data_IF_257121609625
#
_entry.id   IF_257121609625
#
_cell.length_a   1.000
_cell.length_b   1.000
_cell.length_c   1.000
_cell.angle_alpha   90.00
_cell.angle_beta   90.00
_cell.angle_gamma   90.00
#
_symmetry.space_group_name_H-M   'P 1'
#
loop_
_entity.id
_entity.type
_entity.pdbx_description
1 polymer ?
#
# COMPACT_ATOMS: atom_id res chain seq x y z
N UNK A 1 -17.86 0.59 -1.94
CA UNK A 1 -16.52 0.47 -2.88
C UNK A 1 -16.28 -0.57 -3.27
N UNK A 2 -15.97 -1.17 -4.43
CA UNK A 2 -15.38 -2.06 -5.00
C UNK A 2 -14.47 -1.94 -5.63
N UNK A 3 -13.13 -3.01 -4.54
CA UNK A 3 -11.74 -2.74 -6.11
C UNK A 3 -11.51 -3.50 -6.54
N UNK A 4 -11.82 -2.95 -7.84
CA UNK A 4 -12.51 -3.81 -9.31
C UNK A 4 -11.27 -2.91 -10.56
N UNK A 5 -11.55 -3.61 -11.46
CA UNK A 5 -10.81 -3.22 -12.58
C UNK A 5 -11.37 -1.98 -13.48
N UNK A 6 -10.48 -0.78 -13.69
CA UNK A 6 -11.17 0.07 -14.12
C UNK A 6 -11.45 1.31 -13.20
N UNK A 7 -11.14 0.82 -12.10
CA UNK A 7 -11.64 1.87 -10.55
C UNK A 7 -10.09 2.76 -10.36
N UNK A 8 -10.39 3.76 -10.11
CA UNK A 8 -9.04 4.53 -9.72
C UNK A 8 -8.48 3.89 -8.66
N UNK A 9 -7.32 4.06 -8.65
CA UNK A 9 -5.88 3.42 -7.50
C UNK A 9 -6.02 4.03 -6.30
N UNK A 10 -6.59 4.07 -4.89
CA UNK A 10 -6.30 4.28 -3.96
C UNK A 10 -5.12 4.74 -3.46
N UNK A 11 -4.98 5.47 -2.83
CA UNK A 11 -3.81 6.13 -2.04
C UNK A 11 -4.01 6.48 -0.77
N UNK A 12 -3.17 5.93 0.28
CA UNK A 12 -2.98 5.83 1.38
C UNK A 12 -1.56 6.48 1.65
N UNK A 13 -1.28 7.18 3.12
CA UNK A 13 -0.54 7.70 3.61
C UNK A 13 -0.39 7.72 5.04
N UNK A 14 0.22 7.43 5.84
CA UNK A 14 0.70 7.13 7.47
C UNK A 14 1.83 7.48 8.27
N UNK A 15 1.43 9.06 7.80
CA UNK A 15 1.95 9.84 8.69
C UNK A 15 1.75 10.70 9.62
N UNK A 16 2.67 12.04 9.96
CA UNK A 16 1.81 13.02 10.80
C UNK A 16 0.50 14.12 10.04
N UNK A 17 -0.09 14.33 11.46
CA UNK A 17 -1.35 15.09 10.64
C UNK A 17 -1.17 15.92 9.74
N UNK A 18 -0.38 16.59 9.83
CA UNK A 18 -0.44 17.57 8.38
C UNK A 18 -0.06 17.15 7.60
N UNK A 19 0.94 16.12 7.38
CA UNK A 19 0.74 15.21 5.92
C UNK A 19 -0.39 14.63 5.60
N UNK A 20 -1.56 14.14 6.77
CA UNK A 20 -2.37 13.49 6.45
C UNK A 20 -3.71 14.38 6.09
N UNK A 21 -3.60 15.92 6.59
CA UNK A 21 -4.62 16.64 6.16
C UNK A 21 -4.08 17.29 4.39
N UNK A 22 -2.89 16.97 4.17
CA UNK A 22 -2.71 18.00 3.02
C UNK A 22 -2.88 16.20 2.01
N UNK A 23 -2.88 15.42 2.03
CA UNK A 23 -2.82 14.22 1.16
C UNK A 23 -4.68 14.35 0.82
N UNK A 24 -5.30 13.89 1.97
CA UNK A 24 -6.67 14.39 2.21
C UNK A 24 -7.42 14.76 1.35
N UNK A 25 -6.68 16.42 1.74
CA UNK A 25 -7.36 17.08 0.69
C UNK A 25 -7.24 17.11 -1.01
N UNK A 26 -6.05 16.19 -1.16
CA UNK A 26 -5.96 15.62 -3.15
C UNK A 26 -6.72 14.20 -2.96
N UNK A 27 -7.51 13.79 -2.01
CA UNK A 27 -8.51 12.42 -2.16
C UNK A 27 -7.84 11.38 -1.54
N UNK A 28 -6.17 11.23 -0.73
CA UNK A 28 -5.88 10.11 -0.27
C UNK A 28 -6.26 9.77 1.15
N UNK A 29 -6.48 8.88 1.23
CA UNK A 29 -7.15 8.06 2.25
C UNK A 29 -5.60 8.18 3.99
N UNK A 30 -6.42 8.46 4.99
CA UNK A 30 -5.54 8.79 6.44
C UNK A 30 -5.26 7.57 6.52
N UNK A 31 -4.01 6.69 7.15
CA UNK A 31 -3.61 5.70 7.59
C UNK A 31 -2.35 5.92 8.68
N UNK A 32 -2.55 5.04 9.23
CA UNK A 32 -1.47 5.18 10.34
C UNK A 32 -0.50 3.92 10.71
N UNK A 33 0.54 3.33 11.56
CA UNK A 33 1.00 2.14 12.14
C UNK A 33 0.00 2.29 13.01
N UNK A 34 -0.01 0.38 13.18
CA UNK A 34 -1.12 0.07 14.42
C UNK A 34 -0.57 0.60 15.85
N UNK A 35 1.23 1.08 16.00
CA UNK A 35 1.53 1.51 17.28
C UNK A 35 1.66 2.67 17.49
N UNK A 36 0.81 3.25 16.35
CA UNK A 36 0.79 4.96 16.52
C UNK A 36 -0.41 5.36 15.87
N UNK A 37 -1.46 5.74 16.73
CA UNK A 37 -2.48 6.25 16.28
C UNK A 37 -3.01 7.18 16.35
N UNK A 38 -2.27 8.15 17.19
CA UNK A 38 -2.60 9.54 17.67
C UNK A 38 -2.79 10.83 16.17
N UNK A 39 -2.51 10.39 15.50
CA UNK A 39 -2.17 11.24 14.02
C UNK A 39 -4.15 11.22 13.54
N UNK A 40 -4.75 10.14 13.36
CA UNK A 40 -5.46 9.47 12.82
C UNK A 40 -6.75 9.58 13.64
N UNK A 41 -6.37 10.36 14.87
CA UNK A 41 -8.02 10.42 15.95
C UNK A 41 -8.88 10.94 15.69
N UNK A 42 -8.90 12.76 14.78
CA UNK A 42 -9.33 13.29 13.61
C UNK A 42 -9.87 13.03 12.98
N UNK A 43 -10.18 11.99 12.11
CA UNK A 43 -10.12 11.79 10.82
C UNK A 43 -11.35 10.30 10.87
N UNK A 44 -12.46 10.93 10.19
CA UNK A 44 -13.94 10.23 10.55
C UNK A 44 -13.80 8.61 10.57
N UNK A 45 -13.25 8.63 9.33
CA UNK A 45 -12.81 7.30 8.70
C UNK A 45 -11.27 6.70 8.69
N UNK A 46 -10.88 5.87 9.25
CA UNK A 46 -9.33 5.58 8.87
C UNK A 46 -9.16 4.45 7.70
N UNK A 47 -8.63 4.97 6.80
CA UNK A 47 -8.20 4.34 5.46
C UNK A 47 -7.07 3.33 5.55
N UNK A 48 -6.24 3.23 6.21
CA UNK A 48 -5.59 2.08 5.76
C UNK A 48 -4.39 1.86 7.61
N UNK A 49 -4.32 0.71 8.08
CA UNK A 49 -3.26 0.78 8.95
C UNK A 49 -1.92 0.02 8.50
N UNK A 50 -1.02 0.39 9.32
CA UNK A 50 0.59 -0.61 8.69
C UNK A 50 0.89 -1.56 9.65
N UNK A 51 1.63 -1.94 9.84
CA UNK A 51 2.48 -3.22 10.80
C UNK A 51 3.87 -2.37 11.22
N UNK A 52 4.25 -3.01 12.31
CA UNK A 52 5.39 -2.77 12.70
C UNK A 52 5.95 -3.84 12.52
N UNK A 53 6.85 -4.19 10.94
CA UNK A 53 7.30 -5.18 10.46
C UNK A 53 8.32 -5.80 11.56
N UNK A 54 8.85 -4.60 12.18
CA UNK A 54 9.98 -4.93 12.86
C UNK A 54 9.86 -5.39 14.07
N UNK A 55 8.59 -5.29 15.03
CA UNK A 55 8.21 -5.69 16.21
C UNK A 55 6.95 -5.98 16.20
N UNK A 56 6.41 -6.99 15.01
CA UNK A 56 5.40 -7.17 15.18
C UNK A 56 4.68 -8.19 16.14
N UNK A 57 3.02 -7.72 16.08
CA UNK A 57 2.69 -7.96 17.37
C UNK A 57 0.90 -8.13 17.22
N UNK A 58 0.21 -9.85 16.74
CA UNK A 58 -1.07 -9.68 16.21
C UNK A 58 -1.73 -9.44 16.80
N UNK A 59 -1.89 -9.37 18.70
CA UNK A 59 -2.79 -8.87 19.62
C UNK A 59 -3.52 -7.47 19.41
N UNK A 60 -1.93 -6.83 19.61
CA UNK A 60 -1.89 -5.26 19.48
C UNK A 60 -2.61 -4.50 18.08
N UNK A 61 -2.02 -5.32 16.57
CA UNK A 61 -2.56 -4.69 15.89
C UNK A 61 -4.08 -5.20 15.30
N UNK A 62 -4.60 -6.20 15.77
CA UNK A 62 -6.24 -6.70 15.71
C UNK A 62 -6.93 -5.63 16.66
N UNK A 63 -6.56 -5.51 17.93
CA UNK A 63 -7.32 -4.20 18.81
C UNK A 63 -7.18 -3.25 18.14
N UNK A 64 -5.74 -2.73 17.43
CA UNK A 64 -6.05 -1.10 16.60
C UNK A 64 -7.17 -1.39 15.74
N UNK A 65 -7.16 -2.80 14.74
CA UNK A 65 -8.45 -2.78 13.67
C UNK A 65 -9.23 -2.55 14.12
N UNK A 66 -9.63 -3.09 15.53
CA UNK A 66 -11.01 -3.25 15.98
C UNK A 66 -11.65 -2.10 16.57
N UNK A 67 -10.83 -1.08 16.91
CA UNK A 67 -10.96 -0.22 17.60
C UNK A 67 -11.39 0.76 16.14
N UNK A 68 -9.73 0.70 15.55
CA UNK A 68 -10.61 2.06 14.11
C UNK A 68 -11.35 1.25 13.31
N UNK A 69 -11.50 0.48 12.84
CA UNK A 69 -12.32 -0.09 11.62
C UNK A 69 -11.54 0.52 10.34
N UNK A 70 -10.41 0.57 9.91
CA UNK A 70 -9.83 1.04 9.49
C UNK A 70 -10.52 -0.12 7.24
N UNK A 71 -10.18 0.72 6.59
CA UNK A 71 -10.90 0.49 5.21
C UNK A 71 -10.05 -0.43 4.76
N UNK A 72 -8.44 -0.56 4.87
CA UNK A 72 -7.40 -1.68 4.51
C UNK A 72 -6.54 -1.76 6.11
N UNK A 73 -5.96 -3.24 5.95
CA UNK A 73 -5.10 -3.43 6.98
C UNK A 73 -3.93 -4.50 5.95
N UNK A 74 -3.20 -4.53 6.68
CA UNK A 74 -1.61 -5.03 6.41
C UNK A 74 -1.34 -6.34 6.99
N UNK A 75 -1.78 -7.81 6.95
CA UNK A 75 -1.25 -9.00 7.95
C UNK A 75 0.15 -8.83 7.99
N UNK A 76 0.97 -9.85 9.03
CA UNK A 76 2.19 -10.04 9.11
C UNK A 76 2.36 -10.51 7.82
N UNK A 77 3.77 -9.63 7.36
CA UNK A 77 4.94 -10.73 6.18
C UNK A 77 4.93 -11.62 6.41
N UNK A 78 4.98 -12.63 5.02
CA UNK A 78 5.03 -14.07 4.96
C UNK A 78 6.64 -14.40 4.50
N UNK A 79 7.38 -14.28 5.33
CA UNK A 79 9.21 -14.09 5.05
C UNK A 79 9.57 -16.50 5.09
N UNK A 80 8.37 -16.97 6.04
CA UNK A 80 8.49 -18.09 5.67
C UNK A 80 7.49 -18.60 5.18
N UNK A 81 7.21 -19.30 4.21
CA UNK A 81 6.22 -20.76 3.36
C UNK A 81 5.54 -21.41 4.52
N UNK A 82 6.45 -21.78 5.37
CA UNK A 82 5.60 -22.66 6.31
C UNK A 82 4.28 -21.95 6.99
N UNK A 83 4.51 -20.79 7.41
CA UNK A 83 3.79 -19.93 8.54
C UNK A 83 2.75 -19.23 7.63
N UNK A 84 2.15 -19.83 6.17
CA UNK A 84 1.32 -19.04 5.65
C UNK A 84 -0.02 -19.39 6.10
N UNK A 85 -0.01 -20.33 6.37
CA UNK A 85 -1.33 -21.07 6.86
C UNK A 85 -1.66 -20.53 8.23
N UNK A 86 -0.96 -20.21 9.01
CA UNK A 86 -1.23 -19.03 10.37
C UNK A 86 -1.68 -17.86 9.87
N UNK A 87 -0.70 -16.96 9.22
CA UNK A 87 -1.09 -15.69 8.50
C UNK A 87 -2.46 -15.93 7.78
N UNK A 88 -2.55 -16.42 7.16
CA UNK A 88 -4.21 -16.48 6.65
C UNK A 88 -4.88 -16.62 7.19
N UNK A 89 -4.65 -17.35 8.88
CA UNK A 89 -6.34 -17.54 9.63
C UNK A 89 -5.80 -15.91 10.54
N UNK A 90 -4.30 -15.72 10.44
CA UNK A 90 -4.54 -13.91 11.49
C UNK A 90 -5.06 -12.99 10.99
N UNK A 91 -5.01 -13.32 9.27
CA UNK A 91 -5.55 -12.71 7.80
C UNK A 91 -7.53 -12.42 7.63
N UNK A 92 -8.12 -13.65 8.34
CA UNK A 92 -9.79 -13.78 8.39
C UNK A 92 -10.46 -12.70 9.32
N UNK A 93 -9.65 -13.07 11.02
CA UNK A 93 -9.68 -12.27 12.07
C UNK A 93 -9.75 -10.47 11.70
N UNK A 94 -8.51 -10.48 10.91
CA UNK A 94 -9.12 -8.89 10.30
C UNK A 94 -9.83 -8.47 9.36
N UNK A 95 -10.00 -9.34 8.82
CA UNK A 95 -11.28 -9.41 7.73
C UNK A 95 -12.59 -8.89 8.27
N UNK A 96 -13.16 -9.44 9.45
CA UNK A 96 -14.13 -9.76 10.21
C UNK A 96 -14.27 -8.28 10.68
N UNK A 97 -13.35 -7.14 10.50
CA UNK A 97 -13.37 -5.62 11.40
C UNK A 97 -12.42 -4.48 9.98
N UNK A 98 -12.15 -5.26 8.90
CA UNK A 98 -12.21 -4.02 7.77
C UNK A 98 -12.40 -4.81 6.60
N UNK A 99 -12.57 -3.66 5.84
CA UNK A 99 -13.56 -4.02 4.31
C UNK A 99 -11.91 -4.77 3.31
N UNK A 100 -10.86 -4.57 3.49
CA UNK A 100 -9.81 -5.60 2.75
C UNK A 100 -8.45 -5.97 3.91
N UNK A 101 -7.67 -7.14 3.39
CA UNK A 101 -6.94 -7.54 4.08
C UNK A 101 -5.23 -7.88 3.23
N UNK A 102 -4.46 -6.99 2.87
CA UNK A 102 -2.90 -7.69 2.51
C UNK A 102 -2.43 -8.76 2.67
N UNK A 103 -1.92 -9.51 2.32
CA UNK A 103 -0.95 -10.17 2.35
C UNK A 103 0.17 -9.72 1.86
N UNK A 104 1.54 -10.20 2.43
CA UNK A 104 2.50 -9.50 1.48
C UNK A 104 3.62 -10.98 1.83
N UNK A 105 3.42 -11.83 0.46
CA UNK A 105 4.35 -12.86 0.46
C UNK A 105 5.87 -12.29 0.42
N UNK A 106 7.04 -12.83 1.20
CA UNK A 106 8.51 -12.34 1.10
C UNK A 106 9.33 -13.66 0.54
N UNK A 107 8.62 -14.92 1.03
CA UNK A 107 9.18 -16.11 0.63
C UNK A 107 9.52 -15.98 -0.71
N UNK A 108 10.36 -16.31 -1.37
CA UNK A 108 10.53 -16.90 -3.00
C UNK A 108 9.86 -18.08 -3.17
N UNK A 109 9.91 -18.87 -2.58
CA UNK A 109 9.51 -20.37 -2.99
C UNK A 109 7.69 -20.20 -3.33
N UNK A 110 7.52 -18.75 -2.34
CA UNK A 110 5.64 -18.89 -2.23
C UNK A 110 5.64 -18.07 -4.22
N UNK A 111 6.55 -17.83 -4.91
CA UNK A 111 6.24 -17.31 -6.07
C UNK A 111 5.33 -18.46 -7.71
N UNK A 112 5.15 -19.83 -7.49
CA UNK A 112 4.67 -19.86 -8.07
C UNK A 112 3.07 -20.67 -7.21
N UNK A 113 2.74 -20.13 -6.34
CA UNK A 113 1.39 -20.53 -5.22
C UNK A 113 0.91 -19.87 -4.57
N UNK A 114 1.73 -18.34 -5.16
CA UNK A 114 0.76 -17.15 -4.97
C UNK A 114 -0.98 -16.99 -4.89
N UNK A 115 -1.23 -17.32 -6.15
CA UNK A 115 -2.25 -17.35 -6.83
C UNK A 115 -3.24 -18.31 -6.35
N UNK A 116 -3.05 -19.88 -5.61
CA UNK A 116 -3.58 -20.57 -5.63
C UNK A 116 -3.39 -21.22 -3.77
N UNK A 117 -2.36 -20.40 -3.31
CA UNK A 117 -2.22 -20.90 -1.72
C UNK A 117 -2.25 -19.90 -0.88
N UNK A 118 -3.08 -18.16 -1.74
CA UNK A 118 -3.35 -17.11 -0.91
C UNK A 118 -5.00 -17.16 -1.30
N UNK A 119 -5.86 -16.82 -0.22
CA UNK A 119 -7.39 -17.36 -0.93
C UNK A 119 -7.95 -15.62 -1.86
N UNK A 120 -8.47 -15.45 -2.75
CA UNK A 120 -8.88 -15.03 -3.11
C UNK A 120 -9.35 -13.34 -3.03
N UNK A 121 -10.40 -13.41 -1.92
CA UNK A 121 -10.58 -12.12 -1.24
C UNK A 121 -9.58 -11.14 -0.13
N UNK A 122 -8.63 -11.95 -0.33
CA UNK A 122 -7.02 -11.07 0.18
C UNK A 122 -6.65 -10.56 -1.14
N UNK A 123 -5.96 -8.74 -0.94
CA UNK A 123 -5.02 -8.49 -1.65
C UNK A 123 -3.27 -8.73 -1.33
N UNK A 124 -3.10 -9.09 -2.54
CA UNK A 124 -1.52 -9.18 -2.52
C UNK A 124 -0.67 -7.99 -2.23
N UNK A 125 0.49 -7.75 -1.41
CA UNK A 125 1.19 -6.54 -1.65
C UNK A 125 2.30 -7.22 -1.47
N UNK A 126 3.12 -5.50 -2.12
CA UNK A 126 4.27 -5.63 -3.05
C UNK A 126 4.91 -4.90 -2.17
N UNK A 127 6.43 -5.20 -1.56
CA UNK A 127 6.99 -4.15 -1.51
C UNK A 127 7.73 -3.62 -2.10
N UNK A 128 7.92 -2.40 -2.65
CA UNK A 128 8.70 -1.74 -3.76
C UNK A 128 9.95 -1.92 -3.00
N UNK A 129 11.09 -2.25 -3.77
CA UNK A 129 12.64 -2.16 -3.55
C UNK A 129 12.84 -0.94 -3.17
N UNK A 130 13.55 -1.07 -2.05
CA UNK A 130 14.38 -0.09 -1.12
C UNK A 130 15.58 -0.39 -0.96
N UNK A 131 16.62 0.71 -0.16
CA UNK A 131 17.74 0.13 0.42
C UNK A 131 17.49 -0.70 1.49
N UNK A 132 16.33 -0.80 2.58
CA UNK A 132 16.36 -1.37 3.41
C UNK A 132 15.30 -2.63 3.25
N UNK A 133 15.06 -3.33 1.91
CA UNK A 133 14.35 -4.12 1.85
C UNK A 133 13.59 -4.26 0.50
N UNK A 134 12.40 -5.12 0.26
CA UNK A 134 11.91 -5.09 -0.78
C UNK A 134 11.57 -6.73 -1.19
N UNK A 135 10.35 -7.22 -1.56
CA UNK A 135 9.90 -8.21 -1.97
C UNK A 135 10.74 -8.92 -3.09
N UNK A 136 11.45 -10.15 -2.97
CA UNK A 136 11.84 -10.91 -3.82
C UNK A 136 11.32 -11.75 -4.87
N UNK A 137 10.51 -12.02 -4.65
CA UNK A 137 9.20 -12.67 -5.60
C UNK A 137 9.06 -11.33 -6.91
N UNK A 138 9.70 -11.89 -7.71
CA UNK A 138 9.51 -11.16 -9.51
C UNK A 138 7.68 -11.02 -9.55
N UNK A 139 7.67 -9.33 -9.80
CA UNK A 139 6.37 -8.71 -10.20
C UNK A 139 5.33 -9.31 -11.27
N UNK A 140 5.65 -9.80 -12.20
CA UNK A 140 5.10 -11.13 -12.95
C UNK A 140 4.41 -12.18 -12.42
N UNK A 141 4.79 -12.94 -11.21
CA UNK A 141 4.02 -13.77 -10.19
C UNK A 141 2.43 -12.96 -9.59
N UNK A 142 2.89 -11.69 -9.68
CA UNK A 142 1.62 -11.02 -9.09
C UNK A 142 0.55 -11.08 -9.87
N UNK A 143 -0.60 -11.40 -10.35
CA UNK A 143 -1.49 -11.87 -11.42
C UNK A 143 -2.79 -11.50 -11.01
N UNK A 144 -3.21 -10.64 -9.56
CA UNK A 144 -4.33 -10.31 -8.97
C UNK A 144 -4.23 -9.28 -8.54
N UNK A 145 -5.13 -8.28 -8.14
CA UNK A 145 -4.81 -7.01 -7.74
C UNK A 145 -3.95 -6.71 -6.40
N UNK A 146 -3.46 -6.18 -6.58
CA UNK A 146 -1.81 -5.83 -5.33
C UNK A 146 -2.09 -4.33 -5.07
N UNK A 147 -1.72 -4.41 -3.38
CA UNK A 147 -0.83 -3.12 -2.74
C UNK A 147 0.40 -3.15 -3.45
N UNK A 148 0.58 -1.86 -3.75
CA UNK A 148 2.67 -1.38 -3.96
C UNK A 148 2.20 -0.58 -1.72
N UNK A 149 3.46 -1.37 -1.52
CA UNK A 149 3.94 -1.13 0.28
C UNK A 149 5.26 0.16 0.08
N UNK A 150 5.13 1.25 -0.08
CA UNK A 150 6.04 2.48 0.45
C UNK A 150 6.81 2.27 -1.41
N UNK A 151 8.02 2.72 -0.67
CA UNK A 151 8.99 3.19 -1.90
C UNK A 151 8.89 4.62 -2.66
N UNK A 152 9.32 4.63 -3.82
CA UNK A 152 9.62 6.38 -4.27
C UNK A 152 8.27 5.84 -5.07
N UNK A 153 7.75 7.15 -5.81
CA UNK A 153 6.67 7.27 -6.66
C UNK A 153 6.46 6.61 -7.84
N UNK A 154 7.87 7.24 -8.65
CA UNK A 154 8.16 6.67 -10.17
C UNK A 154 8.73 5.70 -9.97
N UNK A 155 8.79 4.36 -8.70
CA UNK A 155 9.41 3.36 -9.55
C UNK A 155 7.94 2.59 -8.82
N UNK A 156 6.98 2.70 -8.15
CA UNK A 156 5.51 2.24 -7.86
C UNK A 156 5.08 2.30 -9.21
N UNK A 157 4.92 3.51 -9.75
CA UNK A 157 4.54 3.88 -11.27
C UNK A 157 5.16 2.40 -12.26
N UNK A 158 6.33 2.59 -12.33
CA UNK A 158 6.56 1.27 -13.46
C UNK A 158 6.28 -0.07 -12.53
N UNK A 159 6.05 -0.42 -11.41
CA UNK A 159 5.70 -1.69 -11.34
C UNK A 159 4.22 -1.65 -11.48
N UNK A 160 3.39 -0.89 -11.55
CA UNK A 160 1.72 -1.05 -12.15
C UNK A 160 1.85 -1.00 -13.60
N UNK A 161 2.87 -1.13 -14.37
CA UNK A 161 3.21 -1.92 -15.97
C UNK A 161 3.41 -3.54 -15.47
N UNK A 162 3.62 -4.23 -14.71
CA UNK A 162 3.61 -5.42 -14.29
C UNK A 162 2.62 -5.96 -13.87
N UNK A 163 2.38 -5.47 -13.05
CA UNK A 163 1.01 -5.94 -11.95
C UNK A 163 -0.46 -5.54 -11.94
N UNK A 164 -1.36 -5.78 -11.72
CA UNK A 164 -2.53 -5.30 -11.23
C UNK A 164 -2.75 -4.44 -10.42
N UNK A 165 -2.16 -3.34 -10.03
CA UNK A 165 -2.23 -2.42 -8.91
C UNK A 165 -3.43 -1.91 -8.92
N UNK A 166 -4.47 -1.47 -7.18
CA UNK A 166 -4.98 -1.54 -7.12
C UNK A 166 -5.31 -0.09 -5.84
N UNK A 167 -4.34 -0.08 -5.22
CA UNK A 167 -3.75 0.97 -3.91
C UNK A 167 -2.08 0.63 -3.98
N UNK A 168 -1.94 1.86 -3.45
CA UNK A 168 -0.57 2.68 -2.81
C UNK A 168 -0.63 2.84 -1.28
N UNK A 169 0.26 2.58 -0.79
CA UNK A 169 0.89 3.76 0.12
C UNK A 169 2.16 3.85 -0.27
N UNK A 170 2.48 5.49 0.39
CA UNK A 170 3.87 5.97 -0.07
C UNK A 170 4.06 7.11 0.87
N UNK A 171 4.80 6.51 1.81
CA UNK A 171 5.78 8.19 2.69
C UNK A 171 6.47 8.75 2.49
N UNK A 172 7.38 8.16 1.28
CA UNK A 172 8.83 8.47 0.75
C UNK A 172 8.62 10.20 0.61
N UNK A 173 7.80 11.28 0.09
CA UNK A 173 7.91 12.20 0.18
C UNK A 173 7.77 13.75 1.04
N UNK A 174 7.29 12.41 2.19
CA UNK A 174 7.52 13.34 3.56
C UNK A 174 9.03 13.50 3.89
N UNK A 175 9.68 12.42 3.60
CA UNK A 175 11.23 13.08 4.16
C UNK A 175 11.57 13.76 2.58
N UNK A 176 11.84 13.74 1.85
CA UNK A 176 12.30 14.54 0.54
C UNK A 176 11.62 15.97 0.72
N UNK A 177 10.48 16.25 1.21
CA UNK A 177 10.05 17.34 1.44
C UNK A 177 10.70 18.21 2.53
N UNK A 178 11.15 17.51 3.33
CA UNK A 178 12.10 18.23 4.34
C UNK A 178 13.24 18.66 4.56
N UNK A 179 13.60 18.20 3.65
CA UNK A 179 14.96 19.21 2.57
C UNK A 179 14.83 19.99 1.11
N UNK A 180 13.43 20.64 1.12
CA UNK A 180 12.72 21.66 -0.02
C UNK A 180 12.58 20.78 -0.71
N UNK A 181 12.69 19.38 -1.19
CA UNK A 181 12.68 18.45 -2.59
C UNK A 181 10.92 18.51 -2.62
N UNK A 182 10.87 18.16 -3.78
CA UNK A 182 9.27 17.58 -4.28
C UNK A 182 9.46 16.34 -5.04
N UNK A 183 7.97 15.87 -5.42
CA UNK A 183 8.31 15.01 -6.53
C UNK A 183 7.95 15.47 -7.31
N UNK A 184 8.00 15.71 -8.88
CA UNK A 184 7.97 16.74 -9.94
C UNK A 184 7.21 15.92 -11.08
N UNK A 185 6.27 14.32 -10.58
CA UNK A 185 5.89 13.48 -11.82
C UNK A 185 7.27 12.40 -12.40
N UNK A 186 8.59 12.50 -12.15
CA UNK A 186 9.57 11.42 -12.42
C UNK A 186 10.70 11.45 -11.38
N UNK A 187 10.92 12.32 -10.44
CA UNK A 187 11.88 12.11 -9.83
C UNK A 187 11.79 13.21 -8.67
N UNK A 188 12.76 12.97 -7.58
CA UNK A 188 12.86 14.06 -6.20
C UNK A 188 13.97 15.17 -7.04
N UNK A 189 13.33 16.19 -6.65
CA UNK A 189 14.17 17.74 -7.01
C UNK A 189 14.14 19.17 -6.01
N UNK A 190 14.73 19.74 -6.00
CA UNK A 190 14.51 21.24 -5.29
C UNK A 190 13.31 21.86 -6.19
N UNK A 191 12.49 21.97 -4.98
CA UNK A 191 11.45 22.99 -5.17
C UNK A 191 11.75 24.21 -5.55
N UNK A 192 11.18 25.25 -6.30
CA UNK A 192 11.60 26.57 -6.96
C UNK A 192 11.31 27.61 -5.72
N UNK A 193 10.21 27.49 -5.18
CA UNK A 193 9.96 28.20 -3.82
C UNK A 193 10.47 27.81 -2.41
N UNK A 194 10.62 26.48 -2.30
CA UNK A 194 10.84 25.57 -1.14
C UNK A 194 9.64 25.61 -0.16
N UNK A 195 10.02 25.02 0.88
CA UNK A 195 8.82 25.35 1.65
C UNK A 195 7.97 24.00 2.54
N UNK A 196 8.22 23.02 3.46
CA UNK A 196 7.81 22.17 4.05
C UNK A 196 6.03 21.43 3.23
N UNK A 197 5.33 22.37 3.67
CA UNK A 197 4.26 22.28 3.09
C UNK A 197 3.69 22.19 1.84
N UNK A 198 4.54 23.43 0.92
CA UNK A 198 4.78 23.76 -0.88
C UNK A 198 4.89 22.45 -1.48
N UNK A 199 6.20 21.89 -0.71
CA UNK A 199 7.00 20.41 -1.22
C UNK A 199 6.08 19.52 -1.44
N UNK A 200 5.13 19.18 0.27
CA UNK A 200 4.23 17.79 0.08
C UNK A 200 3.01 18.26 -0.71
N UNK A 201 2.92 19.81 -0.98
CA UNK A 201 1.00 19.84 -1.97
C UNK A 201 1.65 18.79 -3.32
N UNK A 202 2.94 20.06 -3.76
CA UNK A 202 3.15 19.63 -5.20
C UNK A 202 3.63 18.26 -5.59
N UNK A 203 4.06 17.67 -4.46
CA UNK A 203 4.51 15.95 -4.53
C UNK A 203 2.95 15.65 -4.75
N UNK A 204 2.25 15.40 -3.65
CA UNK A 204 0.83 14.82 -3.89
C UNK A 204 0.03 14.71 -5.34
N UNK A 205 0.39 16.44 -5.71
CA UNK A 205 -0.59 16.69 -7.33
C UNK A 205 0.38 15.81 -8.40
N UNK A 206 1.66 15.70 -8.57
CA UNK A 206 2.26 15.10 -9.28
C UNK A 206 1.91 13.48 -9.32
N UNK A 207 2.03 13.47 -7.81
CA UNK A 207 1.39 11.88 -7.73
C UNK A 207 0.01 11.64 -8.05
N UNK A 208 -0.62 12.59 -7.89
CA UNK A 208 -1.73 11.72 -8.33
C UNK A 208 -1.89 11.94 -9.69
N UNK A 209 -0.85 13.03 -10.50
CA UNK A 209 -1.06 13.13 -11.92
C UNK A 209 -0.69 11.67 -13.02
N UNK A 210 0.54 11.14 -12.51
CA UNK A 210 1.36 9.69 -13.08
C UNK A 210 0.25 8.61 -12.78
N UNK A 211 -1.11 8.71 -12.01
CA UNK A 211 -1.96 7.48 -11.12
C UNK A 211 -3.32 7.95 -12.27
N UNK A 212 -3.40 9.16 -12.42
CA UNK A 212 -4.86 9.39 -12.92
C UNK A 212 -4.96 9.00 -14.34
N UNK A 213 -3.64 8.80 -15.41
CA UNK A 213 -3.86 7.88 -16.43
C UNK A 213 -3.52 6.43 -16.17
N UNK A 214 -3.41 5.86 -14.94
CA UNK A 214 -3.48 4.53 -15.10
C UNK A 214 -5.05 4.33 -14.61
N UNK A 215 -5.61 2.55 -15.31
CA UNK A 215 -6.50 2.17 -14.96
C UNK A 215 -6.26 0.65 -14.63
N UNK A 216 -6.28 0.20 -13.06
CA UNK A 216 -5.95 -1.47 -13.67
C UNK A 216 -6.71 -2.01 -14.61
N UNK A 217 -5.91 -2.81 -15.92
CA UNK A 217 -6.58 -3.41 -16.93
C UNK A 217 -6.97 -5.00 -16.79
N UNK A 218 -8.33 -5.07 -17.08
CA UNK A 218 -8.66 -6.64 -17.72
C UNK A 218 -8.20 -7.54 -18.20
N UNK A 219 -6.68 -6.59 -19.56
CA UNK A 219 -6.12 -7.65 -19.70
C UNK A 219 -5.12 -8.28 -19.00
N UNK A 220 -4.49 -8.10 -17.58
CA UNK A 220 -3.82 -8.72 -16.91
C UNK A 220 -4.62 -9.62 -16.00
N UNK A 221 -5.70 -9.66 -15.55
CA UNK A 221 -6.72 -10.59 -15.27
C UNK A 221 -7.74 -11.48 -15.97
N UNK A 222 -7.66 -11.29 -17.61
CA UNK A 222 -8.55 -12.36 -18.55
C UNK A 222 -6.98 -13.17 -18.95
N UNK A 223 -6.12 -12.73 -19.41
CA UNK A 223 -5.01 -13.77 -19.62
C UNK A 223 -4.62 -15.00 -18.04
N UNK A 224 -5.52 -15.12 -17.30
CA UNK A 224 -5.69 -15.79 -16.20
C UNK A 224 -6.86 -16.87 -16.56
N UNK A 225 -7.79 -15.83 -16.54
CA UNK A 225 -9.12 -16.86 -16.77
C UNK A 225 -9.23 -17.98 -18.14
N UNK A 226 -8.15 -17.76 -18.98
CA UNK A 226 -8.55 -17.84 -20.28
C UNK A 226 -7.37 -19.40 -20.18
N UNK A 227 -6.38 -19.48 -19.04
CA UNK A 227 -4.94 -20.24 -19.18
C UNK A 227 -5.55 -21.63 -17.48
N UNK A 228 -6.02 -21.55 -17.50
CA UNK A 228 -6.88 -22.63 -16.50
C UNK A 228 -8.38 -23.39 -16.88
#
# INVERSE_FOLDING_TARGET
>A
MRLGIGEPVLKFVAHSATVLRIASAHGWHAGARYTNLRDIRNFERVGFLDIDWKNYNFEKHIQAVILTKPFMTVAQDVEDKIELTKIIDQAYLLLEHCKFVIIVPKDPLLQNVLTAGIPSEFILGYSVPTRYGGTRIPPSAFRRPVHLLGGRPDIQRRLADQMPVVSIDVNRFTLDAAFGDYFDGSGFRPHPVGGYQTCLTASVSNINAIWNEYRSSIESYTKYISQT
#
